data_IF_311090158780
#
_entry.id   IF_311090158780
#
_cell.length_a   1.000
_cell.length_b   1.000
_cell.length_c   1.000
_cell.angle_alpha   90.00
_cell.angle_beta   90.00
_cell.angle_gamma   90.00
#
_symmetry.space_group_name_H-M   'P 1'
#
loop_
_entity.id
_entity.type
_entity.pdbx_description
1 polymer ?
#
# COMPACT_ATOMS: atom_id res chain seq x y z
N UNK A 1 -5.47 4.15 18.58
CA UNK A 1 -4.77 3.32 18.26
C UNK A 1 -2.83 3.79 18.51
N UNK A 2 -2.20 3.08 19.04
CA UNK A 2 -0.88 3.28 19.58
C UNK A 2 -0.40 3.24 18.07
N UNK A 3 0.52 4.18 17.97
CA UNK A 3 1.34 4.37 16.66
C UNK A 3 2.23 2.79 16.41
N UNK A 4 2.36 1.90 17.45
CA UNK A 4 3.42 1.19 16.72
C UNK A 4 2.71 -0.42 16.21
N UNK A 5 1.21 0.32 17.14
CA UNK A 5 0.33 -1.31 16.34
C UNK A 5 -0.28 -0.92 14.58
N UNK A 6 0.02 0.46 14.41
CA UNK A 6 -0.45 1.06 12.94
C UNK A 6 1.19 0.75 12.22
N UNK A 7 1.88 0.63 12.66
CA UNK A 7 3.58 0.27 11.74
C UNK A 7 3.12 -1.36 11.77
N UNK A 8 3.01 -2.08 12.79
CA UNK A 8 2.97 -3.51 12.70
C UNK A 8 1.74 -3.71 11.62
N UNK A 9 0.42 -3.46 11.72
CA UNK A 9 -0.11 -3.49 10.24
C UNK A 9 0.05 -2.97 8.91
N UNK A 10 0.91 -2.05 9.30
CA UNK A 10 1.48 -1.77 7.57
C UNK A 10 2.17 -2.68 7.10
N UNK A 11 3.23 -3.10 8.17
CA UNK A 11 4.28 -3.65 7.63
C UNK A 11 3.61 -5.25 7.69
N UNK A 12 2.69 -5.81 8.30
CA UNK A 12 2.04 -6.88 7.64
C UNK A 12 1.63 -7.06 6.44
N UNK A 13 1.22 -5.81 5.70
CA UNK A 13 0.07 -5.57 4.61
C UNK A 13 1.70 -5.53 3.26
N UNK A 14 2.65 -5.01 3.88
CA UNK A 14 3.45 -4.43 2.97
C UNK A 14 4.40 -6.14 2.62
N UNK A 15 4.35 -7.31 4.17
CA UNK A 15 5.05 -8.38 3.64
C UNK A 15 4.58 -9.19 2.52
N UNK A 16 2.79 -8.69 2.58
CA UNK A 16 1.85 -9.86 1.89
C UNK A 16 2.27 -9.25 0.87
N UNK A 17 2.56 -7.86 0.40
CA UNK A 17 2.85 -7.35 -1.13
C UNK A 17 3.80 -8.09 -1.77
N UNK A 18 4.93 -8.33 -0.89
CA UNK A 18 6.24 -8.61 -1.20
C UNK A 18 5.85 -9.75 -1.80
N UNK A 19 5.51 -10.87 -0.75
CA UNK A 19 5.60 -12.18 -1.14
C UNK A 19 4.48 -12.60 -2.45
N UNK A 20 3.40 -11.45 -2.94
CA UNK A 20 2.86 -11.62 -4.12
C UNK A 20 3.85 -11.29 -5.30
N UNK A 21 4.61 -10.30 -5.28
CA UNK A 21 6.08 -10.33 -6.17
C UNK A 21 6.84 -10.85 -6.05
N UNK A 22 7.15 -11.52 -5.23
CA UNK A 22 8.17 -12.46 -5.38
C UNK A 22 7.26 -13.90 -6.24
N UNK A 23 6.18 -14.36 -5.77
CA UNK A 23 5.46 -15.09 -6.38
C UNK A 23 5.55 -15.11 -8.31
N UNK A 24 5.24 -13.39 -8.53
CA UNK A 24 4.73 -13.05 -9.60
C UNK A 24 6.56 -13.08 -10.28
N UNK A 25 7.53 -12.91 -9.52
CA UNK A 25 8.81 -12.95 -10.54
C UNK A 25 9.39 -14.62 -10.60
N UNK A 26 8.68 -15.57 -9.90
CA UNK A 26 8.99 -16.60 -9.77
C UNK A 26 8.35 -17.26 -11.08
N UNK A 27 7.26 -17.08 -11.46
CA UNK A 27 6.56 -17.15 -12.69
C UNK A 27 6.75 -16.85 -13.76
N UNK A 28 7.69 -16.31 -13.72
CA UNK A 28 8.52 -15.45 -15.31
C UNK A 28 9.36 -16.46 -15.94
N UNK A 29 10.09 -17.14 -14.49
CA UNK A 29 11.24 -18.59 -14.97
C UNK A 29 10.91 -19.75 -15.20
N UNK A 30 8.94 -20.19 -14.99
CA UNK A 30 8.56 -21.48 -14.80
C UNK A 30 8.48 -22.01 -16.18
N UNK A 31 9.07 -22.92 -16.38
CA UNK A 31 8.60 -23.78 -17.98
C UNK A 31 6.93 -24.00 -17.99
N UNK A 32 5.81 -23.85 -17.09
CA UNK A 32 4.52 -24.55 -17.48
C UNK A 32 4.13 -22.92 -17.23
N UNK A 33 4.24 -21.86 -17.63
CA UNK A 33 3.56 -20.53 -16.78
C UNK A 33 2.29 -20.74 -17.29
N UNK A 34 1.22 -20.52 -16.39
CA UNK A 34 0.29 -20.11 -16.18
C UNK A 34 -0.02 -18.74 -16.49
N UNK A 35 -0.15 -17.88 -17.29
CA UNK A 35 0.00 -16.27 -17.93
C UNK A 35 -1.60 -15.69 -16.76
N UNK A 36 -2.47 -17.04 -17.14
CA UNK A 36 -3.57 -16.59 -16.63
C UNK A 36 -3.66 -15.76 -14.54
N UNK A 37 -2.75 -17.04 -14.46
CA UNK A 37 -2.69 -17.09 -12.71
C UNK A 37 -1.86 -15.63 -12.37
N UNK A 38 -0.51 -15.88 -13.13
CA UNK A 38 0.54 -14.47 -13.24
C UNK A 38 -0.60 -13.37 -13.25
N UNK A 39 -1.82 -12.97 -14.64
CA UNK A 39 -2.21 -11.73 -14.67
C UNK A 39 -2.86 -11.60 -13.58
N UNK A 40 -3.78 -12.72 -12.73
CA UNK A 40 -4.97 -12.34 -11.17
C UNK A 40 -3.93 -12.16 -10.46
N UNK A 41 -2.55 -12.28 -10.63
CA UNK A 41 -1.87 -12.03 -9.23
C UNK A 41 -1.52 -10.95 -9.45
N UNK A 42 -0.91 -10.37 -10.61
CA UNK A 42 -0.45 -8.72 -10.96
C UNK A 42 -1.59 -7.93 -10.56
N UNK A 43 -3.09 -7.98 -11.14
CA UNK A 43 -3.82 -7.47 -10.62
C UNK A 43 -4.37 -7.51 -9.12
N UNK A 44 -4.18 -8.64 -8.09
CA UNK A 44 -3.94 -8.16 -6.42
C UNK A 44 -2.87 -7.80 -6.34
N UNK A 45 -1.69 -8.28 -6.39
CA UNK A 45 -0.85 -6.89 -6.15
C UNK A 45 -0.55 -5.59 -6.05
N UNK A 46 -1.29 -4.85 -7.38
CA UNK A 46 -1.92 -3.75 -7.78
C UNK A 46 -2.43 -3.09 -7.02
N UNK A 47 -3.71 -4.14 -6.02
CA UNK A 47 -4.93 -3.67 -5.38
C UNK A 47 -4.37 -3.68 -3.94
N UNK A 48 -3.91 -4.58 -3.83
CA UNK A 48 -3.05 -4.68 -2.43
C UNK A 48 -1.89 -3.56 -1.94
N UNK A 49 -1.13 -2.94 -3.09
CA UNK A 49 -0.50 -1.37 -3.06
C UNK A 49 -1.14 -0.80 -2.90
N UNK A 50 -2.26 0.19 -3.70
CA UNK A 50 -3.30 1.08 -3.74
C UNK A 50 -4.06 0.42 -2.04
N UNK A 51 -4.67 -0.15 -1.56
CA UNK A 51 -5.01 -0.51 -0.43
C UNK A 51 -3.82 -0.32 0.99
N UNK A 52 -2.62 -0.28 0.35
CA UNK A 52 -1.50 0.01 1.77
C UNK A 52 -1.56 1.37 1.49
N UNK A 53 -1.42 2.05 0.25
CA UNK A 53 -1.55 3.56 0.26
C UNK A 53 -2.41 4.21 0.68
N UNK A 54 -3.65 4.22 0.65
CA UNK A 54 -4.98 4.67 1.41
C UNK A 54 -4.30 4.47 2.90
N UNK A 55 -4.26 3.17 3.52
CA UNK A 55 -3.90 2.57 5.12
C UNK A 55 -3.17 3.54 5.30
N UNK A 56 -1.70 3.75 4.71
CA UNK A 56 -0.48 4.52 5.48
C UNK A 56 -1.01 6.22 5.26
N UNK A 57 -1.59 6.66 4.71
CA UNK A 57 -2.28 8.02 4.23
C UNK A 57 -3.25 8.37 5.64
N UNK A 58 -4.05 7.35 5.60
CA UNK A 58 -5.16 7.34 6.76
C UNK A 58 -4.51 7.49 8.13
N UNK A 59 -3.82 6.54 8.34
CA UNK A 59 -3.75 6.05 9.67
C UNK A 59 -2.46 6.83 10.15
N UNK A 60 -1.15 6.98 9.25
CA UNK A 60 0.44 7.34 9.35
C UNK A 60 0.70 8.59 9.20
N UNK A 61 0.05 9.04 8.24
CA UNK A 61 0.43 10.14 7.88
C UNK A 61 0.13 11.68 8.61
N UNK A 62 -0.57 11.39 9.76
CA UNK A 62 -0.80 12.17 10.85
C UNK A 62 0.17 12.47 11.54
N UNK A 63 1.47 11.23 11.39
CA UNK A 63 2.29 11.28 12.30
C UNK A 63 3.48 12.71 11.29
N UNK A 64 3.50 12.39 10.28
CA UNK A 64 4.60 13.02 9.83
C UNK A 64 4.31 14.90 8.91
N UNK A 65 2.52 14.71 9.73
CA UNK A 65 2.48 16.22 9.59
C UNK A 65 2.49 16.80 10.97
N UNK A 66 2.16 16.07 12.03
CA UNK A 66 2.21 16.55 13.87
C UNK A 66 3.73 17.34 13.73
N UNK A 67 5.12 16.49 13.29
CA UNK A 67 5.99 16.23 12.99
C UNK A 67 6.90 17.65 12.39
N UNK A 68 5.78 18.13 11.25
CA UNK A 68 6.76 18.81 10.78
C UNK A 68 5.73 20.50 10.66
N UNK A 69 4.90 20.48 11.79
CA UNK A 69 4.31 21.82 12.00
C UNK A 69 3.52 22.53 11.00
N UNK A 70 3.28 21.57 10.21
CA UNK A 70 2.41 21.98 8.66
C UNK A 70 0.84 22.52 8.69
N UNK A 71 0.86 23.50 7.94
CA UNK A 71 -0.51 23.93 8.50
C UNK A 71 -1.77 23.10 8.31
N UNK A 72 -3.09 22.80 8.97
CA UNK A 72 -4.09 22.35 8.65
C UNK A 72 -5.08 21.75 7.68
N UNK A 73 -4.87 23.39 6.84
CA UNK A 73 -5.50 23.46 5.70
C UNK A 73 -4.67 22.69 4.41
N UNK A 74 -3.36 22.57 4.60
CA UNK A 74 -2.48 21.83 3.87
C UNK A 74 -2.64 19.97 4.19
N UNK A 75 -2.54 19.90 5.21
CA UNK A 75 -3.23 18.55 6.02
C UNK A 75 -3.91 17.87 4.96
N UNK A 76 -5.40 18.74 5.68
CA UNK A 76 -6.69 18.37 4.55
C UNK A 76 -6.32 18.35 3.32
N UNK A 77 -5.68 19.21 2.41
CA UNK A 77 -6.20 18.86 1.55
C UNK A 77 -4.79 18.11 0.53
N UNK A 78 -4.30 17.51 1.07
CA UNK A 78 -3.17 16.32 0.96
C UNK A 78 -3.07 15.23 1.39
N UNK A 79 -4.02 15.23 2.53
CA UNK A 79 -4.87 13.67 2.54
C UNK A 79 -5.95 13.25 1.65
N UNK A 80 -6.87 13.90 1.49
CA UNK A 80 -7.36 14.34 0.11
C UNK A 80 -7.44 13.54 -1.38
N UNK A 81 -6.88 14.33 -1.28
CA UNK A 81 -6.23 14.50 -3.07
C UNK A 81 -5.22 13.12 -2.85
N UNK A 82 -4.72 12.65 -1.70
CA UNK A 82 -4.09 10.92 -1.77
C UNK A 82 -5.36 10.02 -1.39
N UNK A 83 -6.28 10.18 -0.78
CA UNK A 83 -6.78 8.74 -0.77
C UNK A 83 -8.19 9.33 -1.76
N UNK A 84 -7.92 10.09 -3.18
CA UNK A 84 -8.77 10.12 -4.19
C UNK A 84 -7.41 9.20 -5.18
N UNK A 85 -6.48 9.31 -5.27
CA UNK A 85 -5.36 9.12 -5.70
C UNK A 85 -5.58 7.15 -5.45
N UNK A 86 -5.69 6.79 -4.56
CA UNK A 86 -5.96 5.17 -4.18
C UNK A 86 -7.05 4.59 -4.07
N UNK A 87 -7.98 5.19 -4.19
CA UNK A 87 -9.39 5.07 -4.29
C UNK A 87 -10.31 4.89 -5.48
N UNK A 88 -9.36 4.51 -6.59
CA UNK A 88 -9.83 3.83 -8.01
C UNK A 88 -9.94 2.32 -8.00
#
# INVERSE_FOLDING_TARGET
MELDEIRKQLTHRLHRIKGQLDAIEKNLYNKDDDCEKTIILLKASSQALKKFGEAYVQDYMDKCFSEKKAPSSIQKNLKKAIKAAFSL
#
